data_IF_652812408879
#
_entry.id   IF_652812408879
#
_cell.length_a   1.000
_cell.length_b   1.000
_cell.length_c   1.000
_cell.angle_alpha   90.00
_cell.angle_beta   90.00
_cell.angle_gamma   90.00
#
_symmetry.space_group_name_H-M   'P 1'
#
loop_
_entity.id
_entity.type
_entity.pdbx_description
1 polymer ?
#
# COMPACT_ATOMS: atom_id res chain seq x y z
N UNK A 1 -13.61 13.07 -0.48
CA UNK A 1 -13.64 11.99 1.11
C UNK A 1 -12.37 12.60 1.71
N UNK A 2 -11.97 12.80 3.06
CA UNK A 2 -11.01 13.24 3.63
C UNK A 2 -10.00 12.20 4.14
N UNK A 3 -9.03 12.01 4.12
CA UNK A 3 -7.78 11.08 4.70
C UNK A 3 -8.87 10.60 5.69
N UNK A 4 -9.30 10.74 6.77
CA UNK A 4 -9.75 10.25 8.29
C UNK A 4 -11.11 9.56 7.72
N UNK A 5 -12.03 9.98 6.56
CA UNK A 5 -13.40 9.35 6.34
C UNK A 5 -12.75 7.94 5.62
N UNK A 6 -11.99 8.16 4.62
CA UNK A 6 -11.44 6.91 3.63
C UNK A 6 -10.95 5.81 5.01
N UNK A 7 -10.47 6.38 6.13
CA UNK A 7 -9.93 5.21 7.21
C UNK A 7 -11.01 5.02 7.99
N UNK A 8 -12.15 5.83 8.29
CA UNK A 8 -13.20 5.08 9.59
C UNK A 8 -13.85 4.20 8.37
N UNK A 9 -13.67 4.14 6.94
CA UNK A 9 -14.85 3.50 6.09
C UNK A 9 -14.08 1.82 5.93
N UNK A 10 -12.32 2.04 5.46
CA UNK A 10 -11.72 1.02 6.05
C UNK A 10 -11.87 0.11 7.41
N UNK A 11 -11.68 0.57 7.95
CA UNK A 11 -11.60 0.05 9.85
C UNK A 11 -13.22 -0.85 9.98
N UNK A 12 -14.58 -0.05 9.49
CA UNK A 12 -15.80 -0.29 9.56
C UNK A 12 -15.95 -1.20 8.43
N UNK A 13 -14.99 -1.63 7.81
CA UNK A 13 -15.18 -3.09 6.56
C UNK A 13 -14.17 -4.17 7.03
N UNK A 14 -13.17 -3.85 8.29
CA UNK A 14 -12.68 -5.05 8.81
C UNK A 14 -13.92 -6.12 9.53
N UNK A 15 -13.19 -7.68 9.61
CA UNK A 15 -14.24 -7.84 11.02
C UNK A 15 -13.89 -7.19 12.10
N UNK A 16 -14.56 -8.03 13.00
CA UNK A 16 -15.08 -7.38 14.27
C UNK A 16 -13.89 -7.83 15.53
N UNK A 17 -13.20 -9.41 15.18
CA UNK A 17 -12.04 -9.41 15.78
C UNK A 17 -10.79 -9.45 15.35
N UNK A 18 -10.75 -8.13 14.48
CA UNK A 18 -9.75 -7.77 13.66
C UNK A 18 -8.80 -7.19 15.18
N UNK A 19 -7.62 -7.78 15.31
CA UNK A 19 -7.15 -6.97 15.95
C UNK A 19 -6.14 -5.79 15.84
N UNK A 20 -5.71 -4.98 17.01
CA UNK A 20 -5.19 -3.68 16.31
C UNK A 20 -4.16 -3.52 15.54
N UNK A 21 -3.27 -4.69 15.90
CA UNK A 21 -1.97 -4.39 14.80
C UNK A 21 -2.49 -5.42 13.11
N UNK A 22 -3.89 -5.53 12.70
CA UNK A 22 -4.47 -5.54 11.45
C UNK A 22 -4.63 -4.76 11.04
N UNK A 23 -5.35 -3.61 12.23
CA UNK A 23 -5.76 -2.39 12.21
C UNK A 23 -4.70 -1.38 11.20
N UNK A 24 -3.79 -1.46 12.47
CA UNK A 24 -2.85 -0.24 12.05
C UNK A 24 -2.29 -0.86 10.76
N UNK A 25 -1.58 -1.91 10.61
CA UNK A 25 -0.87 -2.67 8.93
C UNK A 25 -2.31 -2.30 7.55
N UNK A 26 -3.33 -2.51 8.14
CA UNK A 26 -4.02 -1.82 7.10
C UNK A 26 -4.35 -0.31 6.69
N UNK A 27 -4.02 0.23 7.76
CA UNK A 27 -3.74 1.87 7.26
C UNK A 27 -2.48 2.58 7.11
N UNK A 28 -1.22 1.68 7.64
CA UNK A 28 -0.06 1.81 6.77
C UNK A 28 -0.18 1.52 5.24
N UNK A 29 -0.78 0.16 4.69
CA UNK A 29 -0.77 0.21 3.48
C UNK A 29 -1.42 0.68 3.14
N UNK A 30 -2.61 1.33 3.13
CA UNK A 30 -3.53 2.62 2.64
C UNK A 30 -2.81 4.06 2.27
N UNK A 31 -1.65 4.12 3.08
CA UNK A 31 -0.93 5.32 3.18
C UNK A 31 0.04 5.16 1.84
N UNK A 32 1.03 3.94 2.10
CA UNK A 32 1.81 3.67 1.05
C UNK A 32 0.72 3.67 -0.33
N UNK A 33 0.10 2.95 -0.32
CA UNK A 33 -1.19 2.87 -1.51
C UNK A 33 -0.95 4.74 -2.70
N UNK A 34 -1.59 4.95 -1.58
CA UNK A 34 -1.58 6.83 -1.85
C UNK A 34 -0.04 7.44 -2.09
N UNK A 35 0.88 6.92 -1.27
CA UNK A 35 2.18 7.92 -1.58
C UNK A 35 2.11 7.30 -3.22
N UNK A 36 2.39 6.13 -3.29
CA UNK A 36 2.70 4.62 -4.64
C UNK A 36 2.01 6.09 -5.87
N UNK A 37 0.72 6.01 -6.16
CA UNK A 37 0.12 6.65 -6.61
C UNK A 37 0.12 8.34 -7.07
N UNK A 38 0.64 9.04 -6.00
CA UNK A 38 0.88 10.26 -6.77
C UNK A 38 2.61 10.14 -7.11
N UNK A 39 3.76 9.52 -6.23
CA UNK A 39 4.66 9.10 -7.07
C UNK A 39 5.05 8.61 -8.51
N UNK A 40 4.00 8.00 -9.05
CA UNK A 40 3.56 7.38 -9.69
C UNK A 40 3.10 8.78 -10.70
N UNK A 41 2.02 9.39 -10.76
CA UNK A 41 1.46 10.52 -11.32
C UNK A 41 2.70 11.67 -11.56
N UNK A 42 3.88 11.26 -10.42
CA UNK A 42 5.05 12.23 -10.95
C UNK A 42 5.89 11.59 -11.61
N UNK A 43 5.96 10.19 -12.24
CA UNK A 43 6.43 9.77 -12.75
C UNK A 43 7.35 9.31 -12.26
N UNK A 44 7.68 9.14 -10.90
CA UNK A 44 8.64 8.62 -10.05
C UNK A 44 8.27 6.94 -9.98
N UNK A 45 8.61 6.72 -11.26
CA UNK A 45 8.61 4.90 -11.34
C UNK A 45 9.70 4.30 -11.76
N UNK A 46 9.72 2.97 -10.94
CA UNK A 46 10.79 2.26 -11.39
C UNK A 46 10.62 1.55 -13.09
N UNK A 47 11.49 1.83 -14.07
CA UNK A 47 11.54 1.04 -14.90
C UNK A 47 11.01 -0.49 -15.64
N UNK A 48 10.04 -0.58 -16.52
CA UNK A 48 9.92 -2.23 -16.64
C UNK A 48 11.24 -3.08 -16.55
N UNK A 49 12.41 -2.78 -17.02
CA UNK A 49 13.24 -3.59 -17.60
C UNK A 49 14.08 -3.20 -16.30
N UNK A 50 14.37 -2.31 -15.47
CA UNK A 50 14.84 -2.30 -13.98
C UNK A 50 14.03 -3.27 -13.00
N UNK A 51 12.79 -3.13 -13.33
CA UNK A 51 11.89 -3.76 -12.17
C UNK A 51 11.84 -5.55 -12.50
N UNK A 52 11.83 -6.04 -13.78
CA UNK A 52 12.57 -7.79 -14.48
C UNK A 52 14.07 -8.18 -14.03
N UNK A 53 14.80 -7.10 -13.66
CA UNK A 53 16.43 -7.33 -13.34
C UNK A 53 16.12 -7.73 -11.52
N UNK A 54 15.53 -6.95 -10.71
CA UNK A 54 15.17 -6.69 -9.30
C UNK A 54 14.56 -8.29 -9.10
N UNK A 55 13.42 -8.44 -9.66
CA UNK A 55 12.48 -9.54 -9.60
C UNK A 55 13.46 -10.74 -9.42
N UNK A 56 14.36 -10.95 -10.39
CA UNK A 56 15.22 -12.09 -10.49
C UNK A 56 15.96 -12.45 -9.33
N UNK A 57 16.39 -11.17 -8.50
CA UNK A 57 16.77 -11.52 -7.09
C UNK A 57 16.02 -11.97 -6.21
N UNK A 58 14.71 -11.66 -6.42
CA UNK A 58 13.99 -11.87 -5.05
C UNK A 58 13.27 -13.09 -5.21
N UNK A 59 13.26 -13.95 -6.12
CA UNK A 59 12.85 -15.14 -6.52
C UNK A 59 13.71 -16.51 -6.63
N UNK A 60 15.00 -16.23 -6.55
CA UNK A 60 16.18 -16.90 -6.57
C UNK A 60 16.74 -17.63 -5.15
N UNK A 61 16.48 -16.69 -3.88
CA UNK A 61 16.62 -17.52 -3.06
C UNK A 61 15.61 -18.36 -2.76
#
# INVERSE_FOLDING_TARGET
>A
MSGKEQVLEAVAKMPDESTYQEVVERLHLMGALREAEEQSARGEVVPHEQVKQEWRQWISK
#
